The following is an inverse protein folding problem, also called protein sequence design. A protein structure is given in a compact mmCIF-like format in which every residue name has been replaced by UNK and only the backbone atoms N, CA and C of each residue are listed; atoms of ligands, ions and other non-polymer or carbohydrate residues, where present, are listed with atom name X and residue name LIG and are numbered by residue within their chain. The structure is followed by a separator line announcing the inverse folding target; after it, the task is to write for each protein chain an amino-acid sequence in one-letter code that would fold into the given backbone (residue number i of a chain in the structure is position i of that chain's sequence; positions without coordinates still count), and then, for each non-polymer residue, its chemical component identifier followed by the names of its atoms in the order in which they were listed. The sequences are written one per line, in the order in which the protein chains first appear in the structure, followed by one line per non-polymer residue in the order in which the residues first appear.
data_IF_905898510502
#
_entry.id   IF_905898510502
#
_cell.length_a   1.000
_cell.length_b   1.000
_cell.length_c   1.000
_cell.angle_alpha   90.00
_cell.angle_beta   90.00
_cell.angle_gamma   90.00
#
_symmetry.space_group_name_H-M   'P 1'
#
loop_
_entity.id
_entity.type
_entity.pdbx_description
1 polymer ?
#
# COMPACT_ATOMS: atom_id res chain seq x y z
N UNK A 1 19.59 -45.56 -29.20
CA UNK A 1 19.08 -44.99 -27.92
C UNK A 1 19.64 -43.73 -27.74
N UNK A 2 18.72 -42.57 -27.83
CA UNK A 2 18.63 -41.11 -28.01
C UNK A 2 17.41 -40.51 -26.88
N UNK A 3 16.71 -41.41 -26.65
CA UNK A 3 15.30 -40.70 -25.57
C UNK A 3 16.37 -40.80 -24.27
N UNK A 4 17.03 -41.21 -23.78
CA UNK A 4 17.42 -41.22 -22.44
C UNK A 4 18.34 -39.73 -21.99
N UNK A 5 18.74 -38.85 -22.83
CA UNK A 5 19.59 -37.96 -22.62
C UNK A 5 18.15 -36.88 -22.57
N UNK A 6 17.56 -36.46 -23.83
CA UNK A 6 16.73 -35.50 -23.52
C UNK A 6 15.55 -35.35 -22.17
N UNK A 7 15.28 -36.44 -21.85
CA UNK A 7 14.80 -36.85 -20.72
C UNK A 7 15.46 -36.39 -20.15
N UNK A 8 16.44 -36.85 -19.66
CA UNK A 8 17.58 -36.17 -18.66
C UNK A 8 17.70 -34.42 -18.49
N UNK A 9 17.45 -33.80 -19.41
CA UNK A 9 17.97 -32.31 -20.03
C UNK A 9 17.24 -31.84 -19.28
N UNK A 10 15.57 -32.33 -20.15
CA UNK A 10 14.49 -31.95 -19.46
C UNK A 10 14.39 -31.54 -17.60
N UNK A 11 14.26 -32.77 -17.00
CA UNK A 11 14.04 -33.12 -15.71
C UNK A 11 15.21 -32.29 -15.23
N UNK A 12 16.60 -31.61 -15.76
CA UNK A 12 17.59 -30.70 -15.26
C UNK A 12 17.17 -29.17 -15.33
N UNK A 13 16.90 -28.99 -16.73
CA UNK A 13 15.96 -27.60 -17.01
C UNK A 13 14.20 -27.23 -15.86
N UNK A 14 13.60 -28.20 -15.23
CA UNK A 14 12.73 -28.44 -14.77
C UNK A 14 13.23 -28.04 -13.03
N UNK A 15 13.86 -29.11 -13.10
CA UNK A 15 14.61 -28.69 -11.31
C UNK A 15 15.39 -27.52 -11.21
N UNK A 16 16.04 -26.62 -12.25
CA UNK A 16 16.70 -25.71 -12.23
C UNK A 16 15.89 -24.38 -11.71
N UNK A 17 14.58 -24.50 -12.96
CA UNK A 17 13.67 -23.76 -12.72
C UNK A 17 12.78 -23.44 -11.45
N UNK A 18 12.49 -24.88 -10.76
CA UNK A 18 12.26 -24.91 -9.39
C UNK A 18 13.24 -24.13 -8.52
N UNK A 19 14.09 -24.48 -8.63
CA UNK A 19 15.30 -24.10 -7.68
C UNK A 19 15.35 -22.70 -7.88
N UNK A 20 15.20 -21.74 -9.25
CA UNK A 20 15.62 -20.34 -9.21
C UNK A 20 13.98 -19.41 -8.84
N UNK A 21 12.88 -20.25 -9.06
CA UNK A 21 11.71 -20.03 -8.35
C UNK A 21 11.59 -20.37 -6.69
N UNK A 22 12.15 -21.12 -6.35
CA UNK A 22 12.48 -20.90 -4.75
C UNK A 22 13.26 -20.23 -4.02
N UNK A 23 14.25 -19.73 -4.68
CA UNK A 23 14.79 -19.06 -4.56
C UNK A 23 14.75 -17.24 -4.41
N UNK A 24 13.50 -17.16 -5.15
CA UNK A 24 13.24 -15.69 -5.79
C UNK A 24 11.97 -15.68 -4.46
N UNK A 25 11.55 -16.94 -4.05
CA UNK A 25 10.20 -16.33 -3.37
C UNK A 25 11.18 -16.88 -1.38
N UNK A 26 11.89 -17.23 -1.56
CA UNK A 26 12.82 -17.16 -0.43
C UNK A 26 13.69 -15.60 -0.05
N UNK A 27 13.92 -14.76 -0.90
CA UNK A 27 14.10 -13.47 -1.17
C UNK A 27 13.28 -12.38 -0.74
N UNK A 28 12.16 -13.25 -1.13
CA UNK A 28 11.19 -12.27 -1.04
C UNK A 28 10.33 -12.32 0.49
N UNK A 29 10.70 -13.55 1.21
CA UNK A 29 10.66 -13.67 2.07
C UNK A 29 11.12 -13.59 3.38
N UNK A 30 12.39 -13.17 3.40
CA UNK A 30 13.58 -12.46 3.74
C UNK A 30 13.21 -11.44 4.27
N UNK A 31 12.64 -10.38 3.31
CA UNK A 31 12.33 -9.46 2.84
C UNK A 31 10.62 -8.67 4.17
N UNK A 32 10.16 -9.85 3.95
CA UNK A 32 9.26 -9.22 4.85
C UNK A 32 9.24 -9.93 6.53
N UNK A 33 10.43 -10.80 6.93
CA UNK A 33 10.57 -11.47 7.83
C UNK A 33 11.21 -10.22 8.89
N UNK A 34 11.82 -9.85 8.28
CA UNK A 34 12.69 -8.52 8.20
C UNK A 34 12.24 -7.49 9.07
N UNK A 35 10.88 -7.54 9.40
CA UNK A 35 10.19 -6.28 9.97
C UNK A 35 9.30 -6.90 11.01
N UNK A 36 9.54 -6.67 12.38
CA UNK A 36 8.65 -7.45 13.38
C UNK A 36 7.02 -6.76 13.44
N UNK A 37 6.36 -7.54 13.97
CA UNK A 37 4.72 -7.31 13.81
C UNK A 37 4.50 -5.76 14.69
N UNK A 38 5.66 -5.73 15.50
CA UNK A 38 5.80 -4.63 16.20
C UNK A 38 5.98 -3.48 15.50
N UNK A 39 7.03 -3.57 14.54
CA UNK A 39 7.51 -2.62 13.36
C UNK A 39 6.79 -1.83 12.55
N UNK A 40 5.83 -3.19 12.06
CA UNK A 40 4.85 -3.03 10.97
C UNK A 40 3.72 -2.19 11.60
N UNK A 41 3.59 -2.24 13.20
CA UNK A 41 2.28 -1.60 13.55
C UNK A 41 2.71 -0.10 13.77
N UNK A 42 4.20 0.16 14.20
CA UNK A 42 4.50 1.41 14.12
C UNK A 42 4.46 2.51 13.44
N UNK A 43 5.14 1.87 12.05
CA UNK A 43 5.31 2.28 10.42
C UNK A 43 3.79 2.37 10.04
N UNK A 44 2.72 1.63 10.00
CA UNK A 44 1.11 2.29 10.10
C UNK A 44 1.02 3.34 10.72
N UNK A 45 1.18 3.54 12.11
CA UNK A 45 0.73 4.54 12.95
C UNK A 45 1.29 4.93 12.85
N UNK A 46 2.58 5.40 12.74
CA UNK A 46 3.40 7.09 11.89
C UNK A 46 3.11 7.22 10.84
N UNK A 47 2.53 7.04 9.42
CA UNK A 47 1.87 7.29 8.32
C UNK A 47 1.00 7.84 9.00
N UNK A 48 -0.11 7.01 9.52
CA UNK A 48 -1.28 7.88 9.66
C UNK A 48 -1.54 8.96 10.73
N UNK A 49 -0.24 9.51 11.18
CA UNK A 49 -0.46 10.38 12.40
C UNK A 49 0.18 11.68 11.27
N UNK A 50 1.13 11.37 10.37
CA UNK A 50 1.79 12.22 9.17
C UNK A 50 0.33 12.41 8.25
N UNK A 51 -0.28 11.65 7.77
CA UNK A 51 -1.52 11.71 7.18
C UNK A 51 -2.61 12.73 7.85
N UNK A 52 -2.73 12.62 9.37
CA UNK A 52 -3.70 13.22 9.79
C UNK A 52 -3.30 15.07 9.86
N UNK A 53 -1.69 15.28 10.34
CA UNK A 53 -1.27 16.41 10.16
C UNK A 53 -1.77 17.10 8.94
N UNK A 54 -1.45 16.41 8.08
CA UNK A 54 -1.36 17.04 6.56
C UNK A 54 -2.65 17.25 6.09
N UNK A 55 -4.06 16.78 7.27
CA UNK A 55 -5.32 16.89 7.34
C UNK A 55 -5.91 18.11 7.90
N UNK A 56 -5.57 18.48 8.83
CA UNK A 56 -5.82 18.96 10.00
C UNK A 56 -6.77 20.22 9.59
N UNK A 57 -6.65 20.97 7.68
CA UNK A 57 -7.26 21.42 7.38
C UNK A 57 -8.90 21.33 6.64
N UNK A 58 -9.08 19.68 6.60
CA UNK A 58 -10.06 18.91 6.17
C UNK A 58 -10.61 18.88 7.52
N UNK A 59 -12.59 18.69 7.12
CA UNK A 59 -13.49 18.18 8.02
C UNK A 59 -12.98 16.83 8.50
N UNK A 60 -13.54 16.50 10.32
CA UNK A 60 -12.99 15.55 10.80
C UNK A 60 -13.71 14.45 9.73
N UNK A 61 -15.29 14.28 9.14
CA UNK A 61 -15.49 13.44 8.51
C UNK A 61 -14.73 13.21 7.08
N UNK A 62 -14.35 13.61 6.69
CA UNK A 62 -13.21 13.94 5.53
C UNK A 62 -12.04 12.95 5.87
N UNK A 63 -11.26 13.68 6.76
CA UNK A 63 -10.44 13.20 7.09
C UNK A 63 -10.33 11.32 7.88
N UNK A 64 -11.78 11.02 8.14
CA UNK A 64 -12.16 9.66 9.04
C UNK A 64 -12.27 8.91 7.76
N UNK A 65 -13.22 9.31 6.77
CA UNK A 65 -13.16 8.50 5.92
C UNK A 65 -12.14 8.43 4.73
N UNK A 66 -10.72 9.09 4.68
CA UNK A 66 -9.85 9.19 4.06
C UNK A 66 -8.85 7.44 4.90
N UNK A 67 -8.68 7.96 6.03
CA UNK A 67 -7.82 6.84 7.09
C UNK A 67 -8.25 5.35 6.85
N UNK A 68 -9.77 5.50 7.27
CA UNK A 68 -10.45 4.04 6.90
C UNK A 68 -10.19 3.21 5.66
N UNK A 69 -10.36 4.14 4.56
CA UNK A 69 -10.62 3.52 3.02
C UNK A 69 -8.92 3.49 2.91
N UNK A 70 -7.87 4.30 3.03
CA UNK A 70 -6.01 4.28 2.35
C UNK A 70 -5.46 3.82 3.58
N UNK A 71 -5.77 3.57 4.67
CA UNK A 71 -4.54 2.46 5.59
C UNK A 71 -5.15 1.87 6.53
N UNK A 72 -7.02 1.80 6.61
CA UNK A 72 -7.26 0.34 7.38
C UNK A 72 -7.87 -0.82 6.35
N UNK A 73 -8.05 0.18 4.99
CA UNK A 73 -8.76 -0.92 3.91
C UNK A 73 -9.93 -1.11 3.87
N UNK A 74 -10.99 -1.07 4.65
CA UNK A 74 -12.26 -0.35 4.78
C UNK A 74 -12.78 0.14 3.25
N UNK A 75 -13.91 -1.05 3.10
CA UNK A 75 -14.99 -0.63 2.18
C UNK A 75 -15.59 0.69 2.24
N UNK A 76 -16.23 1.01 1.05
CA UNK A 76 -16.86 2.25 1.24
C UNK A 76 -17.97 2.06 1.90
N UNK A 77 -18.81 0.93 1.52
CA UNK A 77 -19.97 0.83 2.70
C UNK A 77 -20.14 0.70 4.26
N UNK A 78 -19.05 -0.32 4.52
CA UNK A 78 -18.70 -0.02 6.06
C UNK A 78 -17.99 1.04 6.72
N UNK A 79 -17.24 2.53 5.46
CA UNK A 79 -17.37 3.18 6.06
C UNK A 79 -18.68 4.55 6.04
N UNK A 80 -19.61 4.26 5.33
CA UNK A 80 -20.80 4.91 5.07
C UNK A 80 -21.85 4.48 6.14
N UNK A 81 -21.52 3.34 6.51
CA UNK A 81 -22.49 3.05 8.05
C UNK A 81 -21.53 3.62 9.31
N UNK A 82 -20.30 3.13 9.54
CA UNK A 82 -19.35 3.58 10.73
C UNK A 82 -19.30 5.41 10.82
N UNK A 83 -19.66 6.20 9.52
CA UNK A 83 -19.99 7.50 9.74
C UNK A 83 -21.10 8.09 9.71
N UNK A 84 -22.41 7.21 9.15
CA UNK A 84 -23.81 7.63 9.70
C UNK A 84 -23.94 8.49 8.25
N UNK A 85 -23.34 7.90 6.99
CA UNK A 85 -23.27 8.84 6.38
C UNK A 85 -23.72 8.23 4.42
N UNK A 86 -23.99 8.41 3.22
CA UNK A 86 -23.97 7.87 2.26
C UNK A 86 -23.15 7.27 1.42
N UNK A 87 -23.26 6.22 0.86
CA UNK A 87 -21.81 6.05 0.26
C UNK A 87 -21.61 7.10 -0.65
N UNK A 88 -22.42 8.08 -1.25
CA UNK A 88 -22.25 8.53 -2.05
C UNK A 88 -21.63 9.76 -1.11
N UNK A 89 -21.72 10.04 -0.34
CA UNK A 89 -21.00 11.42 0.61
C UNK A 89 -19.58 10.75 0.86
N UNK A 90 -19.58 9.26 1.26
CA UNK A 90 -17.92 8.55 1.26
C UNK A 90 -17.02 8.91 -0.12
N UNK A 91 -17.82 9.07 -1.14
CA UNK A 91 -16.98 9.17 -2.25
C UNK A 91 -16.48 10.61 -2.50
N UNK A 92 -17.67 11.55 -2.04
CA UNK A 92 -17.31 12.69 -1.84
C UNK A 92 -15.99 13.08 -0.99
N UNK A 93 -16.06 12.67 0.25
CA UNK A 93 -15.43 13.04 1.06
C UNK A 93 -13.73 12.48 0.83
N UNK A 94 -13.83 11.16 -0.20
CA UNK A 94 -12.11 10.96 -0.71
C UNK A 94 -11.96 11.75 -1.75
N UNK A 95 -12.44 12.08 -2.53
CA UNK A 95 -12.55 12.90 -3.54
C UNK A 95 -11.98 14.49 -3.23
N UNK A 96 -12.43 15.06 -2.51
CA UNK A 96 -11.90 16.50 -1.43
C UNK A 96 -10.12 16.04 -0.68
N UNK A 97 -10.51 15.25 -0.01
CA UNK A 97 -9.44 14.66 0.48
C UNK A 97 -8.21 14.47 -0.65
N UNK A 98 -8.60 13.92 -1.71
CA UNK A 98 -7.48 13.89 -2.71
C UNK A 98 -6.79 15.21 -3.49
N UNK A 99 -7.99 16.14 -3.70
CA UNK A 99 -7.47 17.43 -3.83
C UNK A 99 -7.01 18.13 -3.34
N UNK A 100 -6.97 18.19 -1.93
CA UNK A 100 -6.28 18.57 -0.95
C UNK A 100 -4.53 18.09 -0.79
N UNK A 101 -4.65 16.41 -0.90
CA UNK A 101 -3.19 16.37 -1.04
C UNK A 101 -2.55 16.72 -1.88
N UNK A 102 -3.07 16.86 -3.52
CA UNK A 102 -2.79 17.08 -4.63
C UNK A 102 -2.27 18.86 -4.65
N UNK A 103 -2.93 19.47 -3.79
CA UNK A 103 -2.61 21.07 -3.40
C UNK A 103 -1.50 21.27 -3.14
N UNK A 104 -1.64 20.19 -1.34
CA UNK A 104 -0.63 20.87 -0.44
C UNK A 104 0.77 19.84 -1.22
N UNK A 105 0.82 19.17 -1.64
CA UNK A 105 2.00 18.25 -2.09
C UNK A 105 3.01 18.90 -3.28
N UNK A 106 1.98 19.53 -3.97
CA UNK A 106 2.45 20.53 -5.12
C UNK A 106 2.58 21.94 -4.73
N UNK A 107 2.13 22.15 -3.68
CA UNK A 107 2.56 23.33 -2.81
C UNK A 107 3.81 23.68 -2.14
N UNK A 108 4.56 21.96 -1.81
CA UNK A 108 5.58 22.20 -1.53
C UNK A 108 6.82 21.88 -2.15
N UNK A 109 6.53 21.25 -3.73
CA UNK A 109 7.74 21.30 -4.57
C UNK A 109 7.89 23.17 -5.17
N UNK A 110 7.22 24.13 -4.93
CA UNK A 110 7.22 25.26 -5.49
C UNK A 110 8.62 26.28 -4.32
N UNK A 111 8.77 25.54 -3.14
CA UNK A 111 9.73 26.14 -2.82
C UNK A 111 11.62 25.51 -2.71
N UNK A 112 12.11 24.89 -4.06
CA UNK A 112 13.49 25.08 -4.74
C UNK A 112 13.99 26.11 -4.48
N UNK A 113 14.85 26.77 -3.21
CA UNK A 113 15.83 28.25 -4.36
C UNK A 113 16.37 27.54 -5.43
N UNK A 114 15.98 27.99 -6.58
CA UNK A 114 17.30 28.19 -7.63
C UNK A 114 18.59 28.33 -7.16
N UNK A 115 19.49 27.17 -7.17
CA UNK A 115 20.90 27.91 -6.91
C UNK A 115 21.90 26.93 -7.79
#
# INVERSE_FOLDING_TARGET
MITANHVMIDQFRKRKLEEDALAALAQLAEGAEAQSAEQRVAISQLVATALHILNEELDEKVQRAFIMARVEGHSYRDIAVTLSVSESSVKQYLAKAMIHFHTSIFSLESDEPES
#
